data_IF_510149975476
#
_entry.id   IF_510149975476
#
_cell.length_a   1.000
_cell.length_b   1.000
_cell.length_c   1.000
_cell.angle_alpha   90.00
_cell.angle_beta   90.00
_cell.angle_gamma   90.00
#
_symmetry.space_group_name_H-M   'P 1'
#
loop_
_entity.id
_entity.type
_entity.pdbx_description
1 polymer ?
#
# COMPACT_ATOMS: atom_id res chain seq x y z
N UNK A 1 -5.71 21.77 -25.43
CA UNK A 1 -5.26 20.71 -25.68
C UNK A 1 -5.31 19.85 -24.07
N UNK A 2 -6.72 18.91 -23.69
CA UNK A 2 -6.75 18.19 -22.70
C UNK A 2 -5.80 17.08 -22.62
N UNK A 3 -4.89 16.76 -22.09
CA UNK A 3 -4.08 15.31 -22.01
C UNK A 3 -4.53 14.26 -21.49
N UNK A 4 -5.02 13.19 -22.45
CA UNK A 4 -5.89 12.22 -21.64
C UNK A 4 -5.33 11.75 -20.60
N UNK A 5 -5.89 11.05 -18.89
CA UNK A 5 -5.71 10.92 -18.21
C UNK A 5 -4.38 10.13 -18.44
N UNK A 6 -3.05 9.49 -18.17
CA UNK A 6 -2.18 8.55 -18.19
C UNK A 6 -2.61 7.87 -17.11
N UNK A 7 -3.01 6.48 -17.75
CA UNK A 7 -3.21 5.37 -16.98
C UNK A 7 -1.54 4.58 -16.33
N UNK A 8 -1.33 4.55 -14.65
CA UNK A 8 -0.47 4.00 -14.00
C UNK A 8 -0.63 2.88 -13.67
N UNK A 9 0.10 1.40 -13.84
CA UNK A 9 0.36 0.09 -13.83
C UNK A 9 1.15 0.04 -12.52
N UNK A 10 0.36 -0.43 -11.54
CA UNK A 10 1.27 -0.63 -10.11
C UNK A 10 1.35 -2.60 -10.36
N UNK A 11 2.55 -3.04 -10.01
CA UNK A 11 2.85 -4.53 -9.80
C UNK A 11 2.61 -4.81 -8.36
N UNK A 12 1.45 -6.04 -7.83
CA UNK A 12 2.15 -6.65 -6.51
C UNK A 12 2.30 -7.94 -6.46
N UNK A 13 3.41 -8.37 -7.64
CA UNK A 13 3.65 -9.85 -7.32
C UNK A 13 4.56 -10.05 -6.48
N UNK A 14 5.29 -9.26 -5.97
CA UNK A 14 6.56 -9.32 -4.94
C UNK A 14 6.03 -8.98 -3.58
N UNK A 15 4.67 -8.92 -3.36
CA UNK A 15 3.95 -8.89 -2.22
C UNK A 15 2.33 -9.62 -1.92
N UNK A 16 1.18 -9.33 -3.28
CA UNK A 16 0.50 -10.31 -2.59
C UNK A 16 0.42 -11.60 -3.37
N UNK A 17 1.38 -11.19 -4.77
CA UNK A 17 1.72 -12.65 -5.52
C UNK A 17 1.80 -13.68 -4.64
N UNK A 18 3.29 -13.08 -3.62
CA UNK A 18 4.26 -13.98 -2.75
C UNK A 18 2.84 -14.54 -2.01
N UNK A 19 1.68 -14.33 -1.65
CA UNK A 19 0.77 -14.75 -0.56
C UNK A 19 -0.26 -15.82 -0.96
N UNK A 20 0.28 -16.45 -2.28
CA UNK A 20 0.08 -17.56 -2.76
C UNK A 20 0.99 -18.50 -2.48
N UNK A 21 -0.05 -19.36 -2.07
CA UNK A 21 0.37 -20.98 -1.05
C UNK A 21 1.34 -21.79 -1.87
N UNK A 22 2.82 -21.87 -1.68
CA UNK A 22 4.15 -22.56 -1.87
C UNK A 22 4.86 -21.82 -3.13
N UNK A 23 4.48 -20.27 -2.76
CA UNK A 23 5.44 -19.16 -3.39
C UNK A 23 6.48 -18.83 -2.38
N UNK A 24 7.50 -18.53 -2.60
CA UNK A 24 8.48 -17.68 -1.38
C UNK A 24 9.56 -17.16 -2.52
N UNK A 25 10.13 -15.85 -2.75
CA UNK A 25 11.11 -15.40 -2.97
C UNK A 25 12.24 -15.10 -2.19
N UNK A 26 13.39 -15.39 -2.25
CA UNK A 26 14.29 -15.14 -1.99
C UNK A 26 14.99 -13.41 -1.94
N UNK A 27 15.65 -12.86 -1.23
CA UNK A 27 15.95 -11.93 -1.22
C UNK A 27 16.82 -11.57 -2.51
N UNK A 28 17.39 -12.22 -2.85
CA UNK A 28 18.04 -12.25 -4.29
C UNK A 28 17.10 -11.99 -5.85
N UNK A 29 15.73 -13.25 -5.80
CA UNK A 29 14.74 -13.26 -6.40
C UNK A 29 13.93 -11.79 -7.05
N UNK A 30 13.44 -11.57 -5.27
CA UNK A 30 12.61 -10.29 -4.97
C UNK A 30 13.43 -9.22 -6.18
N UNK A 31 15.02 -8.82 -5.64
CA UNK A 31 15.34 -8.02 -6.42
C UNK A 31 15.94 -8.26 -7.98
N UNK A 32 15.85 -9.48 -8.51
CA UNK A 32 15.76 -9.84 -9.69
C UNK A 32 14.11 -9.31 -10.81
N UNK A 33 13.53 -9.90 -9.86
CA UNK A 33 11.91 -9.33 -10.36
C UNK A 33 11.12 -7.85 -10.11
N UNK A 34 11.94 -7.49 -9.44
CA UNK A 34 11.81 -5.81 -9.70
C UNK A 34 12.86 -5.07 -10.33
N UNK A 35 13.62 -5.07 -10.73
CA UNK A 35 14.66 -5.34 -11.78
C UNK A 35 13.96 -5.28 -13.09
N UNK A 36 13.29 -6.72 -13.23
CA UNK A 36 12.16 -6.95 -14.70
C UNK A 36 11.60 -5.97 -15.15
N UNK A 37 10.74 -5.86 -13.65
CA UNK A 37 9.48 -4.86 -13.69
C UNK A 37 9.76 -3.71 -14.10
N UNK A 38 10.53 -2.85 -13.84
CA UNK A 38 10.85 -1.41 -14.06
C UNK A 38 12.13 -1.14 -14.84
N UNK A 39 12.66 -2.21 -15.46
CA UNK A 39 13.34 -1.99 -16.63
C UNK A 39 12.88 -2.63 -17.98
N UNK A 40 12.28 -4.02 -18.29
CA UNK A 40 11.92 -4.40 -18.95
C UNK A 40 10.21 -4.23 -19.45
N UNK A 41 9.83 -4.57 -18.24
CA UNK A 41 8.28 -4.23 -18.40
C UNK A 41 7.49 -2.96 -18.09
N UNK A 42 8.61 -1.97 -17.55
CA UNK A 42 8.18 -0.63 -17.31
C UNK A 42 6.91 -0.30 -16.45
N UNK A 43 6.58 -1.02 -15.78
CA UNK A 43 5.14 -0.97 -15.09
C UNK A 43 5.91 0.45 -14.04
N UNK A 44 4.58 1.42 -13.94
CA UNK A 44 4.97 2.62 -13.17
C UNK A 44 5.72 2.39 -11.66
N UNK A 45 5.25 1.43 -10.85
CA UNK A 45 4.76 1.28 -9.04
C UNK A 45 5.36 0.02 -9.27
N UNK A 46 5.92 -0.70 -8.15
CA UNK A 46 5.62 -1.66 -7.64
C UNK A 46 5.93 -2.32 -6.29
N UNK A 47 5.04 -3.20 -5.34
CA UNK A 47 4.62 -3.31 -4.35
C UNK A 47 5.47 -5.06 -3.78
N UNK A 48 6.60 -4.53 -3.14
CA UNK A 48 7.79 -5.33 -2.82
C UNK A 48 7.78 -6.38 -1.72
N UNK A 49 7.21 -5.98 -0.52
CA UNK A 49 6.79 -6.68 0.83
C UNK A 49 5.90 -5.85 1.73
N UNK A 50 5.79 -6.34 2.68
CA UNK A 50 5.12 -6.08 4.24
C UNK A 50 6.18 -5.68 4.86
N UNK A 51 6.25 -4.73 5.63
CA UNK A 51 6.65 -3.92 6.61
C UNK A 51 6.63 -4.93 8.24
N UNK A 52 7.59 -5.18 8.39
CA UNK A 52 7.99 -6.09 9.93
C UNK A 52 7.18 -7.86 10.00
N UNK A 53 7.41 -8.38 8.78
CA UNK A 53 7.35 -9.69 8.35
C UNK A 53 8.30 -10.74 9.20
N UNK A 54 9.20 -10.04 8.12
CA UNK A 54 10.79 -11.13 8.79
C UNK A 54 12.09 -10.49 8.06
N UNK A 55 13.42 -11.07 8.44
CA UNK A 55 14.08 -10.12 8.65
C UNK A 55 14.90 -10.42 7.01
N UNK A 56 14.01 -11.94 6.11
CA UNK A 56 14.01 -11.99 4.67
C UNK A 56 13.63 -11.03 3.82
N UNK A 57 11.93 -10.59 4.35
CA UNK A 57 11.63 -8.92 3.76
C UNK A 57 12.83 -7.96 4.21
N UNK A 58 13.23 -7.63 4.91
CA UNK A 58 13.93 -6.47 5.54
C UNK A 58 15.27 -6.43 4.27
N UNK A 59 16.04 -8.21 4.43
CA UNK A 59 17.14 -7.60 3.31
C UNK A 59 16.75 -7.74 1.84
N UNK A 60 15.34 -8.25 1.17
CA UNK A 60 15.44 -8.27 -0.27
C UNK A 60 14.71 -6.83 -0.29
N UNK A 61 13.81 -6.18 0.11
CA UNK A 61 13.41 -4.50 0.47
C UNK A 61 14.92 -3.74 0.57
N UNK A 62 16.22 -3.58 1.37
CA UNK A 62 16.94 -3.26 1.21
C UNK A 62 17.89 -3.45 0.40
N UNK A 63 18.17 -4.57 -0.40
CA UNK A 63 18.94 -4.81 -1.88
C UNK A 63 17.72 -3.63 -2.94
N UNK A 64 16.61 -4.25 -2.63
CA UNK A 64 16.36 -3.49 -3.91
C UNK A 64 15.49 -2.29 -4.17
N UNK A 65 15.83 -1.43 -2.70
CA UNK A 65 15.71 0.06 -2.31
C UNK A 65 17.30 0.35 -2.79
N UNK A 66 18.38 -0.09 -2.58
CA UNK A 66 19.77 0.40 -2.83
C UNK A 66 20.07 0.37 -4.22
N UNK A 67 19.51 -0.63 -4.78
CA UNK A 67 19.53 -0.63 -6.54
C UNK A 67 18.33 0.03 -6.91
N UNK A 68 17.40 0.73 -6.82
CA UNK A 68 16.78 1.37 -7.10
C UNK A 68 16.91 2.95 -7.10
N UNK A 69 17.33 3.55 -6.07
CA UNK A 69 18.51 4.67 -5.57
C UNK A 69 19.33 4.67 -6.32
N UNK A 70 20.36 4.16 -6.69
CA UNK A 70 21.23 4.03 -8.05
C UNK A 70 20.40 4.51 -9.28
N UNK A 71 19.34 3.90 -9.90
CA UNK A 71 18.85 3.77 -10.73
C UNK A 71 17.59 4.59 -10.90
N UNK A 72 17.39 5.47 -10.03
CA UNK A 72 16.70 6.62 -10.11
C UNK A 72 14.77 5.94 -9.66
N UNK A 73 14.76 4.95 -9.65
CA UNK A 73 13.40 4.12 -9.38
C UNK A 73 12.96 4.05 -8.05
N UNK A 74 13.27 4.58 -7.09
CA UNK A 74 13.14 4.42 -5.35
C UNK A 74 11.75 5.10 -5.56
N UNK A 75 11.12 6.25 -5.74
CA UNK A 75 9.94 6.55 -5.83
C UNK A 75 9.01 5.90 -6.37
N UNK A 76 9.29 4.79 -7.04
CA UNK A 76 8.28 3.40 -7.59
C UNK A 76 8.58 2.24 -6.50
N UNK A 77 9.30 2.38 -5.55
CA UNK A 77 9.48 1.07 -4.66
C UNK A 77 8.15 1.51 -3.66
N UNK A 78 7.19 0.42 -3.80
CA UNK A 78 6.30 0.60 -2.37
C UNK A 78 6.79 -0.58 -1.06
N UNK A 79 6.05 -0.25 0.10
CA UNK A 79 5.81 -1.41 1.26
C UNK A 79 4.61 -1.24 1.37
N UNK A 80 4.29 -2.01 1.83
CA UNK A 80 2.84 -1.98 2.54
C UNK A 80 3.32 -2.32 4.52
N UNK A 81 2.66 -0.93 4.97
CA UNK A 81 2.46 -0.61 6.07
C UNK A 81 1.48 -0.71 6.75
N UNK A 82 1.59 -0.54 7.91
CA UNK A 82 0.24 -0.89 8.95
C UNK A 82 0.05 0.38 9.62
N UNK A 83 -1.70 0.60 10.27
CA UNK A 83 -1.89 1.25 11.13
C UNK A 83 -1.33 1.39 12.55
N UNK A 84 0.01 1.13 12.99
CA UNK A 84 1.07 0.87 14.03
C UNK A 84 1.58 2.16 14.38
N UNK A 85 1.31 3.19 14.23
CA UNK A 85 1.94 5.03 14.60
C UNK A 85 3.17 4.73 13.99
N UNK A 86 4.42 4.72 14.25
CA UNK A 86 5.64 4.41 13.99
C UNK A 86 6.09 3.58 13.33
N UNK A 87 6.23 2.24 13.84
CA UNK A 87 6.89 0.81 13.42
C UNK A 87 6.93 0.44 11.92
N UNK A 88 5.97 0.71 11.44
CA UNK A 88 5.91 0.67 10.03
C UNK A 88 6.86 1.41 9.15
N UNK A 89 6.63 3.13 9.51
CA UNK A 89 7.32 3.73 8.93
C UNK A 89 8.73 4.04 9.11
N UNK A 90 9.32 3.18 10.37
CA UNK A 90 10.85 3.18 10.67
C UNK A 90 11.06 1.87 10.09
N UNK A 91 10.52 1.15 10.32
CA UNK A 91 10.90 -0.62 9.04
C UNK A 91 11.21 0.34 7.87
N UNK A 92 10.23 0.63 7.53
CA UNK A 92 10.68 1.08 5.74
C UNK A 92 11.68 1.79 5.77
N UNK A 93 12.07 2.78 6.37
CA UNK A 93 12.97 3.88 6.57
C UNK A 93 14.46 3.13 6.49
N UNK A 94 14.51 2.23 7.31
CA UNK A 94 15.58 1.44 8.07
C UNK A 94 15.79 0.57 6.26
N UNK A 95 14.87 -0.09 6.17
CA UNK A 95 15.23 -0.61 4.62
C UNK A 95 15.07 0.53 3.19
N UNK A 96 15.54 1.75 3.65
CA UNK A 96 16.12 2.61 2.49
C UNK A 96 14.55 3.07 1.77
N UNK A 97 13.42 2.58 2.36
CA UNK A 97 11.98 2.65 1.40
C UNK A 97 11.81 4.40 1.69
N UNK A 98 10.63 4.69 0.63
CA UNK A 98 10.23 6.36 0.99
C UNK A 98 8.69 6.26 0.63
N UNK A 99 8.21 5.09 0.26
CA UNK A 99 6.51 5.13 0.17
C UNK A 99 5.96 4.27 0.45
N UNK A 100 5.30 4.44 1.53
CA UNK A 100 4.27 3.47 2.26
C UNK A 100 2.68 2.85 1.27
N UNK A 101 2.71 2.26 1.01
CA UNK A 101 1.15 1.55 0.81
C UNK A 101 0.07 1.27 2.63
N UNK A 102 -0.44 2.37 3.18
CA UNK A 102 -1.12 2.20 4.84
C UNK A 102 -1.96 1.49 4.49
N UNK A 103 -2.15 0.10 5.17
CA UNK A 103 -3.18 -0.49 4.90
C UNK A 103 -4.54 -0.24 6.31
N UNK A 104 -5.70 0.13 5.58
CA UNK A 104 -6.86 0.76 6.42
C UNK A 104 -7.43 -0.15 6.09
N UNK A 105 -8.74 0.10 6.84
CA UNK A 105 -10.48 -1.02 6.89
C UNK A 105 -11.32 0.14 5.79
N UNK A 106 -11.47 -0.69 4.50
CA UNK A 106 -12.72 0.06 4.24
C UNK A 106 -13.64 -0.29 4.06
N UNK A 107 -14.28 -1.11 5.12
CA UNK A 107 -15.40 -1.92 5.95
C UNK A 107 -16.06 -1.31 7.18
N UNK A 108 -17.00 -1.23 7.02
CA UNK A 108 -17.01 -1.01 8.99
C UNK A 108 -17.17 -2.37 9.53
N UNK A 109 -17.77 -3.31 8.83
CA UNK A 109 -17.46 -4.81 9.27
C UNK A 109 -15.93 -5.10 9.37
N UNK A 110 -14.93 -4.77 8.83
CA UNK A 110 -13.65 -5.06 9.26
C UNK A 110 -13.19 -4.10 9.78
N UNK A 111 -13.78 -3.01 10.96
CA UNK A 111 -13.09 -1.91 11.39
C UNK A 111 -13.67 -2.07 13.05
N UNK A 112 -14.99 -2.93 12.66
CA UNK A 112 -15.96 -2.72 13.91
C UNK A 112 -15.28 -4.32 14.66
N UNK A 113 -15.26 -5.79 13.72
CA UNK A 113 -15.13 -6.70 14.28
C UNK A 113 -13.74 -6.94 14.47
N UNK A 114 -12.66 -6.78 13.11
CA UNK A 114 -11.44 -7.05 13.29
C UNK A 114 -10.49 -5.90 14.45
N UNK A 115 -10.86 -4.52 14.33
CA UNK A 115 -10.32 -3.65 14.53
C UNK A 115 -10.72 -3.15 16.08
N UNK A 116 -12.13 -3.70 16.69
CA UNK A 116 -12.88 -3.37 17.79
C UNK A 116 -12.27 -1.75 17.91
N UNK A 117 -12.85 -0.73 16.92
CA UNK A 117 -12.76 0.56 16.70
C UNK A 117 -14.27 0.90 15.89
N UNK A 118 -14.50 2.45 15.98
CA UNK A 118 -15.32 3.02 15.38
C UNK A 118 -14.12 3.67 14.39
N UNK A 119 -15.04 4.18 13.32
CA UNK A 119 -14.25 4.99 12.48
C UNK A 119 -13.08 6.08 13.00
N UNK A 120 -14.35 6.90 13.89
CA UNK A 120 -13.44 7.96 14.50
C UNK A 120 -12.13 7.76 15.12
N UNK A 121 -11.98 6.48 15.93
CA UNK A 121 -11.26 6.08 16.12
C UNK A 121 -9.81 5.81 15.35
N UNK A 122 -10.60 4.87 14.54
CA UNK A 122 -9.61 4.00 13.46
C UNK A 122 -9.27 5.65 12.67
N UNK A 123 -9.49 6.62 12.08
CA UNK A 123 -9.36 7.65 11.59
C UNK A 123 -8.13 8.21 12.27
N UNK A 124 -8.33 8.29 14.08
CA UNK A 124 -7.57 9.48 14.54
C UNK A 124 -6.08 8.49 14.79
N UNK A 125 -6.00 7.11 14.63
CA UNK A 125 -4.68 6.12 14.70
C UNK A 125 -3.94 6.47 13.34
N UNK A 126 -5.04 6.49 12.21
CA UNK A 126 -4.52 6.35 10.62
C UNK A 126 -3.90 7.86 10.70
N UNK A 127 -4.01 9.14 10.84
CA UNK A 127 -3.80 10.72 11.14
C UNK A 127 -2.34 10.81 12.04
N UNK A 128 -2.30 9.91 13.03
CA UNK A 128 -1.29 10.05 13.70
C UNK A 128 0.25 8.68 12.90
N UNK A 129 -0.08 7.97 12.44
CA UNK A 129 0.83 6.97 11.43
C UNK A 129 1.30 8.14 10.04
N UNK A 130 0.06 8.57 9.63
CA UNK A 130 0.26 9.45 7.91
C UNK A 130 1.41 11.12 8.95
N UNK A 131 0.74 11.59 10.39
CA UNK A 131 1.76 12.49 10.54
C UNK A 131 3.25 11.89 11.00
N UNK A 132 3.36 11.30 11.24
CA UNK A 132 4.83 10.32 11.53
C UNK A 132 5.49 9.80 10.22
N UNK A 133 5.05 9.44 9.34
CA UNK A 133 5.24 9.34 8.00
C UNK A 133 5.86 10.47 7.08
N UNK A 134 4.90 12.03 7.60
CA UNK A 134 5.00 13.04 6.78
C UNK A 134 6.35 13.75 7.54
N UNK A 135 6.50 13.84 8.94
CA UNK A 135 7.85 14.57 9.24
C UNK A 135 9.09 13.74 8.69
N UNK A 136 9.13 12.40 8.65
CA UNK A 136 10.04 11.18 7.93
C UNK A 136 10.11 11.35 6.38
N UNK A 137 9.35 12.13 5.30
CA UNK A 137 9.20 12.66 4.19
C UNK A 137 8.88 11.02 3.57
N UNK A 138 8.14 10.15 3.87
CA UNK A 138 7.83 9.16 3.38
C UNK A 138 6.51 9.15 3.11
N UNK A 139 6.21 9.33 1.81
CA UNK A 139 5.27 9.86 0.88
C UNK A 139 4.07 8.10 1.40
N UNK A 140 2.47 8.45 1.69
CA UNK A 140 1.50 7.23 1.83
C UNK A 140 0.28 7.30 0.93
N UNK A 141 0.70 6.00 0.28
CA UNK A 141 -0.72 5.69 -0.37
C UNK A 141 -1.82 5.02 0.98
N UNK A 142 -2.75 5.27 0.46
CA UNK A 142 -4.14 4.14 1.76
C UNK A 142 -4.64 3.60 1.19
N UNK A 143 -4.56 2.14 1.54
CA UNK A 143 -5.55 0.81 1.01
C UNK A 143 -6.91 1.14 1.82
N UNK A 144 -7.72 0.84 0.94
CA UNK A 144 -9.14 0.62 1.97
C UNK A 144 -9.35 -0.70 1.36
N UNK A 145 -9.18 -1.43 2.11
CA UNK A 145 -8.96 -3.12 2.42
C UNK A 145 -10.39 -3.42 2.49
N UNK A 146 -11.15 -4.02 2.06
CA UNK A 146 -12.62 -4.42 2.18
C UNK A 146 -13.86 -3.45 1.17
N UNK A 147 -13.08 -2.32 0.60
CA UNK A 147 -13.98 -1.60 0.48
C UNK A 147 -15.52 -1.89 -0.41
N UNK A 148 -15.13 -3.02 -1.29
CA UNK A 148 -16.66 -3.03 -2.58
C UNK A 148 -17.59 -3.78 -1.31
N UNK A 149 -17.05 -4.88 -0.34
CA UNK A 149 -18.10 -5.25 0.88
C UNK A 149 -18.51 -4.01 1.23
N UNK A 150 -17.61 -3.03 2.18
CA UNK A 150 -17.71 -1.72 2.60
C UNK A 150 -19.18 -0.84 1.70
N UNK A 151 -18.61 -0.74 0.42
CA UNK A 151 -19.50 -0.02 -0.24
C UNK A 151 -21.25 -0.38 -0.50
N UNK A 152 -20.78 -1.51 -0.66
CA UNK A 152 -22.25 -2.55 -0.78
C UNK A 152 -23.18 -2.56 0.43
N UNK A 153 -22.41 -2.55 1.44
CA UNK A 153 -23.44 -2.52 2.92
C UNK A 153 -23.58 -1.62 3.34
N UNK A 154 -22.55 -0.59 3.39
CA UNK A 154 -22.83 0.76 4.13
C UNK A 154 -21.78 1.65 3.67
N UNK A 155 -22.20 2.26 2.24
CA UNK A 155 -21.86 3.65 1.43
C UNK A 155 -21.26 4.25 2.07
N UNK A 156 -22.25 4.85 3.50
CA UNK A 156 -21.89 6.62 3.95
C UNK A 156 -20.66 5.91 4.80
N UNK A 157 -20.31 4.77 5.21
CA UNK A 157 -18.96 4.86 6.32
C UNK A 157 -17.94 4.68 4.72
N UNK A 158 -17.77 4.63 3.76
CA UNK A 158 -16.78 4.52 2.86
C UNK A 158 -16.67 6.01 2.30
N UNK A 159 -17.37 6.50 2.24
CA UNK A 159 -17.46 8.25 2.01
C UNK A 159 -17.18 9.24 2.94
N UNK A 160 -17.07 8.41 4.38
CA UNK A 160 -16.63 9.22 5.75
C UNK A 160 -15.25 8.72 5.42
N UNK A 161 -14.86 7.71 5.84
CA UNK A 161 -13.88 7.44 5.28
C UNK A 161 -12.73 7.79 4.45
N UNK A 162 -13.01 8.35 3.14
CA UNK A 162 -12.49 9.13 2.20
C UNK A 162 -13.11 10.63 2.58
N UNK A 163 -13.85 10.74 2.61
CA UNK A 163 -13.48 12.54 3.56
C UNK A 163 -12.78 12.72 4.70
N UNK A 164 -12.59 11.85 5.53
CA UNK A 164 -11.55 12.61 6.64
C UNK A 164 -10.08 12.26 5.95
N UNK A 165 -9.96 11.58 5.51
CA UNK A 165 -8.52 11.42 4.15
C UNK A 165 -8.04 12.38 3.90
N UNK A 166 -9.15 13.27 2.74
CA UNK A 166 -8.91 13.84 1.61
C UNK A 166 -7.72 15.07 2.25
N UNK A 167 -7.84 15.87 3.44
CA UNK A 167 -7.00 17.20 3.67
C UNK A 167 -5.68 16.38 5.19
N UNK A 168 -5.40 14.96 4.81
CA UNK A 168 -4.59 14.54 5.17
C UNK A 168 -3.11 14.39 4.47
N UNK A 169 -3.03 14.77 3.52
CA UNK A 169 -1.60 14.71 2.71
C UNK A 169 -1.32 13.42 2.14
N UNK A 170 -2.31 12.46 1.61
CA UNK A 170 -2.17 10.84 1.24
C UNK A 170 -2.29 11.56 -0.35
N UNK A 171 -1.13 10.41 -0.73
CA UNK A 171 -0.85 11.01 -2.21
C UNK A 171 -1.76 9.86 -3.10
N UNK A 172 -2.42 9.02 -3.09
CA UNK A 172 -3.73 8.23 -3.09
C UNK A 172 -4.40 7.76 -2.56
N UNK A 173 -5.39 7.17 -2.88
CA UNK A 173 -6.56 6.48 -2.17
C UNK A 173 -6.72 5.23 -2.66
N UNK A 174 -6.41 4.29 -2.63
CA UNK A 174 -6.35 2.69 -3.67
C UNK A 174 -7.94 2.00 -2.66
N UNK A 175 -8.46 1.80 -3.94
CA UNK A 175 -9.51 0.53 -3.54
C UNK A 175 -9.43 -0.98 -4.12
N UNK A 176 -8.93 -1.84 -3.33
CA UNK A 176 -8.80 -3.24 -3.95
C UNK A 176 -10.06 -3.95 -3.66
N UNK A 177 -10.28 -4.75 -4.52
CA UNK A 177 -11.38 -5.29 -4.39
C UNK A 177 -10.78 -6.65 -4.13
N UNK A 178 -10.74 -7.29 -2.48
CA UNK A 178 -10.16 -7.53 -1.61
C UNK A 178 -10.37 -9.07 -2.18
N UNK A 179 -11.71 -9.68 -2.13
CA UNK A 179 -12.30 -10.68 -2.22
C UNK A 179 -12.42 -10.81 -4.29
N UNK A 180 -12.32 -10.18 -4.68
CA UNK A 180 -12.50 -10.40 -6.21
C UNK A 180 -14.19 -10.64 -6.50
N UNK A 181 -15.14 -10.07 -6.07
CA UNK A 181 -16.43 -10.17 -6.01
C UNK A 181 -17.23 -8.90 -7.13
N UNK A 182 -15.95 -8.07 -7.54
CA UNK A 182 -16.91 -6.91 -8.30
C UNK A 182 -16.97 -7.51 -10.06
N UNK A 183 -18.12 -7.14 -10.56
CA UNK A 183 -18.23 -7.40 -12.15
C UNK A 183 -17.69 -5.75 -12.51
N UNK A 184 -17.06 -6.22 -13.88
CA UNK A 184 -16.59 -5.20 -14.67
C UNK A 184 -17.86 -4.01 -14.44
N UNK A 185 -18.88 -4.45 -14.43
CA UNK A 185 -20.11 -3.49 -14.85
C UNK A 185 -20.33 -2.64 -13.29
N UNK A 186 -19.91 -3.07 -12.07
CA UNK A 186 -20.03 -2.33 -10.97
C UNK A 186 -18.47 -1.77 -10.64
N UNK A 187 -17.56 -1.26 -11.68
CA UNK A 187 -16.50 -0.83 -11.44
C UNK A 187 -16.72 0.17 -12.44
N UNK A 188 -17.80 0.96 -13.60
CA UNK A 188 -18.15 1.30 -13.65
C UNK A 188 -19.36 2.97 -13.23
#
# INVERSE_FOLDING_TARGET
METEPRIILMDTTLRDGEQTQGISFTPAEKTNVAKALLNKLRVDRIEIASARVSEGEMDGVMRTTSWAEDKGFLEQIEVLGFVDHNRSVDWILEAGGRVMNLLTKGSENHCTNQLRKTLDEHLKDIRKTLKYAHQNKVRVNVYLEDWSNGYRDLPDYVYDMVAGLKDEGVARIMLPDTLGVMSPDQVY
#
